data_IF_596699128403
#
_entry.id   IF_596699128403
#
_cell.length_a   1.000
_cell.length_b   1.000
_cell.length_c   1.000
_cell.angle_alpha   90.00
_cell.angle_beta   90.00
_cell.angle_gamma   90.00
#
_symmetry.space_group_name_H-M   'P 1'
#
loop_
_entity.id
_entity.type
_entity.pdbx_description
1 polymer ?
#
# COMPACT_ATOMS: atom_id res chain seq x y z
N UNK A 1 -3.34 -35.98 -88.60
CA UNK A 1 -4.03 -37.35 -87.19
C UNK A 1 -3.65 -37.13 -85.77
N UNK A 2 -5.51 -36.99 -86.05
CA UNK A 2 -6.24 -38.12 -85.10
C UNK A 2 -6.07 -37.86 -83.68
N UNK A 3 -7.10 -37.97 -82.62
CA UNK A 3 -8.32 -37.33 -82.62
C UNK A 3 -8.44 -37.39 -81.14
N UNK A 4 -9.43 -36.37 -81.30
CA UNK A 4 -10.27 -35.98 -79.80
C UNK A 4 -11.17 -36.63 -79.56
N UNK A 5 -11.06 -37.18 -77.81
CA UNK A 5 -12.59 -37.53 -77.44
C UNK A 5 -12.29 -36.85 -75.56
N UNK A 6 -13.14 -35.90 -75.15
CA UNK A 6 -13.79 -35.85 -74.31
C UNK A 6 -14.52 -36.60 -73.04
N UNK A 7 -15.07 -36.97 -72.12
CA UNK A 7 -15.61 -36.83 -71.61
C UNK A 7 -15.81 -37.47 -70.13
N UNK A 8 -16.45 -37.10 -68.51
CA UNK A 8 -17.14 -36.27 -68.40
C UNK A 8 -17.11 -36.46 -66.63
N UNK A 9 -17.19 -35.56 -66.15
CA UNK A 9 -18.21 -34.77 -64.88
C UNK A 9 -18.38 -35.41 -63.57
N UNK A 10 -17.90 -34.59 -62.49
CA UNK A 10 -19.10 -34.15 -61.15
C UNK A 10 -20.09 -34.57 -60.75
N UNK A 11 -20.54 -34.07 -59.40
CA UNK A 11 -19.86 -33.77 -58.16
C UNK A 11 -20.29 -34.45 -57.22
N UNK A 12 -20.18 -33.87 -55.61
CA UNK A 12 -20.67 -33.30 -54.47
C UNK A 12 -20.39 -32.93 -53.15
N UNK A 13 -21.10 -32.21 -52.63
CA UNK A 13 -20.69 -31.00 -51.47
C UNK A 13 -20.92 -31.69 -49.84
N UNK A 14 -19.98 -31.40 -49.07
CA UNK A 14 -20.89 -30.67 -48.25
C UNK A 14 -20.25 -29.78 -47.31
N UNK A 15 -21.22 -28.83 -46.58
CA UNK A 15 -20.18 -27.94 -45.32
C UNK A 15 -20.04 -28.49 -43.84
N UNK A 16 -19.70 -27.44 -43.08
CA UNK A 16 -18.68 -27.59 -42.29
C UNK A 16 -18.72 -28.16 -41.08
N UNK A 17 -18.20 -28.40 -40.17
CA UNK A 17 -18.02 -28.84 -38.37
C UNK A 17 -17.07 -28.46 -37.54
N UNK A 18 -17.33 -27.49 -36.82
CA UNK A 18 -16.60 -27.32 -35.61
C UNK A 18 -17.38 -28.02 -34.62
N UNK A 19 -16.40 -29.14 -34.15
CA UNK A 19 -16.38 -29.87 -32.84
C UNK A 19 -15.86 -30.79 -32.66
N UNK A 20 -15.30 -30.56 -30.87
CA UNK A 20 -14.24 -32.45 -30.67
C UNK A 20 -12.51 -32.17 -31.12
N UNK A 21 -11.91 -32.34 -30.27
CA UNK A 21 -12.09 -32.37 -29.05
C UNK A 21 -10.65 -32.59 -28.18
N UNK A 22 -10.65 -31.28 -26.75
CA UNK A 22 -9.50 -31.36 -25.75
C UNK A 22 -8.45 -32.71 -25.78
N UNK A 23 -7.72 -32.17 -25.57
CA UNK A 23 -7.27 -33.11 -24.36
C UNK A 23 -5.58 -32.35 -24.12
N UNK A 24 -5.14 -32.23 -22.78
CA UNK A 24 -4.07 -31.75 -22.39
C UNK A 24 -2.80 -31.96 -22.57
N UNK A 25 -2.06 -30.60 -22.66
CA UNK A 25 -0.43 -30.80 -21.94
C UNK A 25 -0.34 -29.51 -20.99
N UNK A 26 -0.58 -30.25 -19.75
CA UNK A 26 0.39 -29.28 -19.09
C UNK A 26 1.84 -30.09 -18.26
N UNK A 27 2.59 -28.49 -19.19
CA UNK A 27 3.95 -28.16 -18.68
C UNK A 27 4.60 -26.76 -19.12
N UNK A 28 4.90 -25.51 -18.70
CA UNK A 28 5.40 -24.87 -19.43
C UNK A 28 5.73 -23.31 -18.78
N UNK A 29 5.45 -23.37 -17.74
CA UNK A 29 5.49 -22.04 -17.11
C UNK A 29 7.08 -21.99 -17.02
N UNK A 30 7.73 -20.97 -17.36
CA UNK A 30 9.25 -20.97 -17.71
C UNK A 30 9.89 -20.26 -16.66
N UNK A 31 11.08 -19.71 -16.08
CA UNK A 31 11.53 -18.70 -15.24
C UNK A 31 11.65 -17.83 -15.61
N UNK A 32 10.65 -17.50 -17.00
CA UNK A 32 11.03 -16.03 -16.95
C UNK A 32 10.13 -14.83 -16.33
N UNK A 33 8.66 -15.59 -15.82
CA UNK A 33 7.72 -14.82 -15.60
C UNK A 33 7.79 -14.86 -13.81
N UNK A 34 8.40 -15.23 -13.23
CA UNK A 34 9.00 -14.91 -11.51
C UNK A 34 9.73 -14.14 -11.43
N UNK A 35 11.30 -14.31 -12.66
CA UNK A 35 12.29 -13.23 -12.39
C UNK A 35 11.85 -11.63 -12.77
N UNK A 36 10.91 -11.51 -13.76
CA UNK A 36 10.44 -10.20 -14.07
C UNK A 36 9.48 -9.42 -12.93
N UNK A 37 8.46 -10.84 -12.38
CA UNK A 37 8.13 -10.12 -11.16
C UNK A 37 8.78 -10.10 -9.97
N UNK A 38 9.86 -10.67 -9.79
CA UNK A 38 11.13 -10.25 -8.34
C UNK A 38 11.84 -8.83 -9.41
N UNK A 39 12.07 -8.53 -10.65
CA UNK A 39 12.51 -7.50 -11.01
C UNK A 39 12.05 -6.19 -10.64
N UNK A 40 10.64 -6.20 -11.12
CA UNK A 40 9.38 -5.42 -10.81
C UNK A 40 9.13 -5.22 -9.23
N UNK A 41 9.64 -5.98 -8.42
CA UNK A 41 9.46 -6.51 -6.76
C UNK A 41 10.54 -5.47 -6.13
N UNK A 42 11.38 -5.57 -6.62
CA UNK A 42 12.47 -4.56 -6.11
C UNK A 42 12.71 -3.56 -6.53
N UNK A 43 12.04 -3.13 -7.68
CA UNK A 43 11.84 -1.93 -8.22
C UNK A 43 10.26 -1.17 -7.28
N UNK A 44 9.49 -1.50 -7.11
CA UNK A 44 8.60 -1.39 -6.11
C UNK A 44 8.91 -0.51 -4.55
N UNK A 45 9.53 -1.76 -4.27
CA UNK A 45 10.33 -1.72 -2.82
C UNK A 45 11.04 -0.50 -2.66
N UNK A 46 11.92 -0.09 -4.23
CA UNK A 46 13.04 0.45 -4.97
C UNK A 46 12.19 1.62 -4.96
N UNK A 47 11.56 1.64 -5.44
CA UNK A 47 10.43 3.24 -5.99
C UNK A 47 9.60 4.05 -4.49
N UNK A 48 9.26 2.87 -3.46
CA UNK A 48 9.21 3.49 -2.35
C UNK A 48 10.14 4.10 -1.32
N UNK A 49 11.55 3.64 -1.58
CA UNK A 49 12.81 4.15 -0.72
C UNK A 49 13.61 5.09 -1.81
N UNK A 50 13.41 5.16 -2.95
CA UNK A 50 14.00 5.59 -4.60
C UNK A 50 13.19 6.69 -4.76
N UNK A 51 12.66 8.06 -3.86
CA UNK A 51 12.76 9.44 -4.40
C UNK A 51 13.83 9.66 -4.58
N UNK A 52 14.67 10.75 -5.54
CA UNK A 52 15.80 11.35 -6.52
C UNK A 52 17.20 10.75 -5.37
N UNK A 53 17.97 10.12 -5.85
CA UNK A 53 18.88 10.52 -5.53
C UNK A 53 20.15 11.49 -5.84
N UNK A 54 19.70 12.40 -4.96
CA UNK A 54 20.91 13.74 -5.10
C UNK A 54 20.01 14.49 -3.99
N UNK A 55 21.09 14.22 -2.95
CA UNK A 55 21.56 14.80 -1.64
C UNK A 55 22.07 14.28 -0.63
N UNK A 56 23.44 13.43 -1.06
CA UNK A 56 24.05 13.57 0.59
C UNK A 56 24.84 14.29 0.99
N UNK A 57 24.29 14.75 2.13
CA UNK A 57 25.08 16.03 2.64
C UNK A 57 24.36 16.85 4.25
N UNK A 58 25.04 15.92 5.17
CA UNK A 58 23.90 16.82 6.36
C UNK A 58 23.61 16.19 7.78
N UNK A 59 23.69 15.56 8.86
CA UNK A 59 23.66 14.48 9.93
C UNK A 59 22.26 15.12 10.92
N UNK A 60 21.20 14.32 11.10
CA UNK A 60 20.78 13.23 12.04
C UNK A 60 19.80 14.58 12.78
N UNK A 61 18.85 14.85 12.29
CA UNK A 61 17.63 15.44 13.20
C UNK A 61 17.16 14.29 14.39
N UNK A 62 17.28 13.89 15.28
CA UNK A 62 16.71 13.94 16.28
C UNK A 62 15.61 14.69 16.38
N UNK A 63 14.04 14.24 16.29
CA UNK A 63 13.68 15.14 16.48
C UNK A 63 13.20 15.60 17.84
N UNK A 64 12.93 16.27 18.22
CA UNK A 64 12.80 16.81 19.92
C UNK A 64 11.38 15.95 20.17
N UNK A 65 11.13 15.45 21.39
CA UNK A 65 9.88 15.39 21.77
C UNK A 65 9.51 16.46 22.63
N UNK A 66 8.31 17.05 21.50
CA UNK A 66 7.52 17.98 22.39
C UNK A 66 6.65 17.45 23.49
N UNK A 67 7.16 18.10 24.65
CA UNK A 67 6.31 17.74 25.95
C UNK A 67 5.55 19.37 25.84
N UNK A 68 4.65 19.37 25.08
CA UNK A 68 3.81 20.39 24.93
C UNK A 68 2.48 20.20 25.78
N UNK A 69 2.86 20.49 27.32
CA UNK A 69 1.99 20.30 28.16
C UNK A 69 0.85 21.67 28.12
N UNK A 70 -0.37 21.20 27.61
CA UNK A 70 -1.35 22.17 27.92
C UNK A 70 -1.70 22.92 29.02
N UNK A 71 -0.87 24.03 29.25
CA UNK A 71 -1.27 25.06 30.23
C UNK A 71 -2.65 26.18 29.95
N UNK A 72 -3.28 25.46 30.40
CA UNK A 72 -5.07 26.21 30.81
C UNK A 72 -5.09 26.25 32.20
N UNK A 73 -5.84 26.90 32.78
CA UNK A 73 -5.92 27.61 33.50
C UNK A 73 -6.54 26.41 34.72
N UNK A 74 -6.23 26.14 36.24
CA UNK A 74 -6.43 25.35 37.28
C UNK A 74 -7.14 25.17 37.63
N UNK A 75 -8.54 24.13 37.27
CA UNK A 75 -9.49 23.81 37.93
C UNK A 75 -9.31 22.33 38.93
N UNK A 76 -8.82 22.30 39.71
CA UNK A 76 -8.34 21.45 40.77
C UNK A 76 -9.79 20.36 41.18
N UNK A 77 -9.96 19.46 40.00
CA UNK A 77 -10.82 18.58 39.87
C UNK A 77 -10.13 16.92 40.47
N UNK A 78 -9.94 16.78 41.53
CA UNK A 78 -9.33 15.37 41.83
C UNK A 78 -9.20 14.38 41.29
N UNK A 79 -8.41 14.04 40.50
CA UNK A 79 -7.90 12.84 39.44
C UNK A 79 -7.56 11.81 40.46
N UNK A 80 -8.44 10.37 39.94
CA UNK A 80 -8.48 9.65 40.81
C UNK A 80 -6.42 8.77 40.55
N UNK A 81 -6.25 8.09 41.54
CA UNK A 81 -4.87 7.65 40.91
C UNK A 81 -4.72 6.30 40.05
N UNK A 82 -5.90 5.85 39.46
CA UNK A 82 -6.03 5.01 38.82
C UNK A 82 -5.81 4.71 37.27
N UNK A 83 -6.11 6.24 37.19
CA UNK A 83 -5.96 6.46 35.52
C UNK A 83 -4.12 6.90 34.93
N UNK A 84 -3.64 7.46 35.97
CA UNK A 84 -2.26 7.55 35.62
C UNK A 84 -1.26 6.11 35.32
N UNK A 85 -1.58 5.18 36.11
CA UNK A 85 -1.22 3.75 36.45
C UNK A 85 -1.61 2.55 34.76
N UNK A 86 -3.00 3.14 34.45
CA UNK A 86 -3.26 2.74 33.07
C UNK A 86 -2.56 2.78 31.69
N UNK A 87 -2.29 4.35 31.79
CA UNK A 87 -1.84 5.29 30.62
C UNK A 87 -0.09 4.67 30.98
N UNK A 88 0.12 4.28 32.08
CA UNK A 88 1.48 3.96 31.95
C UNK A 88 2.12 2.61 31.15
N UNK A 89 1.11 1.56 32.20
CA UNK A 89 1.00 0.32 31.38
C UNK A 89 0.85 0.15 30.03
N UNK A 90 -0.05 0.98 29.22
CA UNK A 90 -0.21 0.57 27.69
C UNK A 90 0.57 1.43 27.01
N UNK A 91 1.42 2.82 27.76
CA UNK A 91 2.74 2.87 27.04
C UNK A 91 3.88 1.89 26.95
N UNK A 92 3.73 0.85 27.89
CA UNK A 92 4.29 -0.49 27.83
C UNK A 92 4.49 -1.03 26.97
N UNK A 93 3.17 -1.92 26.93
CA UNK A 93 2.85 -2.91 26.37
C UNK A 93 2.86 -2.65 24.84
N UNK A 94 2.65 -1.10 24.25
CA UNK A 94 2.69 -0.91 23.31
C UNK A 94 4.38 -0.74 22.99
N UNK A 95 5.33 -0.43 23.82
CA UNK A 95 6.97 -0.35 22.62
C UNK A 95 7.02 -2.05 23.28
N UNK A 96 6.87 -2.52 24.17
CA UNK A 96 7.09 -4.30 24.33
C UNK A 96 6.30 -4.46 22.27
N UNK A 97 5.12 -4.55 22.24
CA UNK A 97 4.87 -4.86 20.87
C UNK A 97 5.49 -4.61 19.81
N UNK A 98 5.77 -3.15 19.60
CA UNK A 98 6.76 -2.44 18.41
C UNK A 98 7.95 -3.35 18.47
N UNK A 99 8.79 -2.90 19.60
CA UNK A 99 10.01 -4.20 19.77
C UNK A 99 9.50 -5.71 19.42
N UNK A 100 8.72 -6.36 19.56
CA UNK A 100 8.73 -7.70 19.12
C UNK A 100 8.18 -7.68 17.74
N UNK A 101 7.72 -7.07 17.32
CA UNK A 101 7.19 -6.88 15.69
C UNK A 101 8.53 -6.44 15.37
N UNK A 102 9.58 -5.74 15.16
CA UNK A 102 10.86 -5.04 14.84
C UNK A 102 11.96 -5.59 15.18
N UNK A 103 12.07 -6.30 16.22
CA UNK A 103 13.31 -6.59 16.32
C UNK A 103 13.93 -8.39 15.52
N UNK A 104 13.24 -9.07 15.34
CA UNK A 104 13.57 -10.01 14.69
C UNK A 104 12.42 -10.39 13.59
N UNK A 105 13.25 -9.52 12.72
CA UNK A 105 12.54 -9.03 11.41
C UNK A 105 11.92 -10.13 10.23
N UNK A 106 13.20 -10.88 10.16
CA UNK A 106 12.54 -12.23 9.73
C UNK A 106 11.47 -13.35 10.41
N UNK A 107 11.89 -13.47 11.56
CA UNK A 107 10.57 -14.27 12.25
C UNK A 107 9.46 -13.60 12.29
N UNK A 108 9.30 -12.27 12.39
CA UNK A 108 7.88 -10.94 12.48
C UNK A 108 7.50 -11.32 11.30
N UNK A 109 8.04 -11.37 10.06
CA UNK A 109 7.60 -11.76 8.45
C UNK A 109 7.02 -12.76 8.37
N UNK A 110 7.96 -14.02 8.82
CA UNK A 110 7.09 -15.31 8.66
C UNK A 110 5.69 -15.53 9.79
N UNK A 111 5.83 -14.72 10.63
CA UNK A 111 4.85 -14.80 11.71
C UNK A 111 3.57 -14.45 10.96
N UNK A 112 3.84 -12.84 10.47
CA UNK A 112 2.73 -11.73 10.18
C UNK A 112 2.28 -12.43 8.74
N UNK A 113 3.49 -13.43 7.83
CA UNK A 113 2.52 -14.01 6.80
C UNK A 113 1.70 -15.19 6.59
N UNK A 114 2.08 -16.01 7.98
CA UNK A 114 1.38 -17.10 8.15
C UNK A 114 -0.36 -16.79 8.80
N UNK A 115 0.05 -15.70 9.69
CA UNK A 115 -1.13 -14.94 10.45
C UNK A 115 -1.91 -14.10 10.20
N UNK A 116 -1.80 -13.86 9.10
CA UNK A 116 -2.23 -12.60 8.08
C UNK A 116 -3.61 -11.94 8.35
N UNK A 117 -4.78 -12.80 8.21
CA UNK A 117 -6.27 -12.55 8.50
C UNK A 117 -6.20 -12.22 10.00
N UNK A 118 -6.05 -12.93 11.17
CA UNK A 118 -6.13 -12.91 11.92
C UNK A 118 -5.38 -11.38 12.66
N UNK A 119 -4.29 -11.00 12.15
CA UNK A 119 -3.28 -10.21 13.12
C UNK A 119 -3.72 -8.82 12.08
N UNK A 120 -4.32 -8.75 10.91
CA UNK A 120 -4.82 -7.49 10.38
C UNK A 120 -6.28 -7.25 10.50
N UNK A 121 -6.75 -7.96 11.02
CA UNK A 121 -8.45 -7.99 11.34
C UNK A 121 -8.26 -7.31 12.99
N UNK A 122 -7.74 -7.95 13.63
CA UNK A 122 -6.95 -7.16 15.28
C UNK A 122 -6.29 -6.14 14.75
N UNK A 123 -5.37 -5.70 13.70
CA UNK A 123 -5.37 -4.44 13.94
C UNK A 123 -6.03 -3.13 13.25
N UNK A 124 -6.33 -3.60 12.09
CA UNK A 124 -7.87 -2.17 12.07
C UNK A 124 -8.81 -1.74 12.96
N UNK A 125 -8.58 -2.66 14.11
CA UNK A 125 -9.42 -1.83 15.26
C UNK A 125 -8.42 -1.18 16.35
N UNK A 126 -7.09 -1.37 15.90
CA UNK A 126 -6.57 -0.08 16.18
C UNK A 126 -6.20 0.86 15.78
N UNK A 127 -6.74 1.13 14.24
CA UNK A 127 -6.72 1.93 13.21
C UNK A 127 -8.15 2.69 13.70
N UNK A 128 -8.97 2.43 14.22
CA UNK A 128 -10.26 2.59 14.35
C UNK A 128 -10.57 2.99 15.75
N UNK A 129 -9.42 2.98 16.73
CA UNK A 129 -9.38 3.58 18.19
C UNK A 129 -9.53 5.26 18.14
N UNK A 130 -10.46 5.36 19.19
CA UNK A 130 -11.21 6.70 19.66
C UNK A 130 -9.86 7.06 20.70
N UNK A 131 -8.77 6.55 20.62
CA UNK A 131 -7.88 7.12 21.53
C UNK A 131 -6.51 7.24 20.46
N UNK A 132 -6.60 8.80 20.51
CA UNK A 132 -5.86 9.39 19.63
C UNK A 132 -4.16 8.78 19.37
N UNK A 133 -3.26 8.64 20.71
CA UNK A 133 -2.09 7.71 20.81
C UNK A 133 -2.25 6.38 20.39
N UNK A 134 -3.29 5.53 20.68
CA UNK A 134 -3.25 4.20 19.92
C UNK A 134 -3.15 4.61 18.39
N UNK A 135 -4.11 5.26 18.22
CA UNK A 135 -4.53 5.73 16.56
C UNK A 135 -3.74 5.92 15.87
N UNK A 136 -2.51 7.14 16.35
CA UNK A 136 -1.54 7.92 15.53
C UNK A 136 -0.48 6.21 15.77
N UNK A 137 -0.12 5.97 16.31
CA UNK A 137 1.27 5.02 16.19
C UNK A 137 0.93 3.73 15.88
N UNK A 138 -0.46 3.05 15.82
CA UNK A 138 -0.63 2.22 15.31
C UNK A 138 -0.01 2.10 13.17
N UNK A 139 -0.76 3.85 13.34
CA UNK A 139 -0.58 3.98 11.87
C UNK A 139 0.63 4.18 11.37
N UNK A 140 1.42 4.68 12.26
CA UNK A 140 2.99 4.78 12.46
C UNK A 140 3.61 3.42 11.79
N UNK A 141 3.27 2.53 13.27
CA UNK A 141 3.29 0.70 12.95
C UNK A 141 3.56 0.49 11.75
N UNK A 142 2.40 0.35 11.34
CA UNK A 142 1.67 -0.07 9.67
C UNK A 142 2.54 0.40 8.44
N UNK A 143 2.82 1.73 8.88
CA UNK A 143 3.38 2.21 7.87
C UNK A 143 5.28 1.53 7.52
N UNK A 144 5.65 1.88 8.79
CA UNK A 144 7.23 1.00 9.08
C UNK A 144 7.42 -0.38 8.92
N UNK A 145 5.96 -1.53 9.22
CA UNK A 145 6.02 -2.75 8.65
C UNK A 145 5.80 -3.10 7.75
N UNK A 146 4.68 -2.25 6.62
CA UNK A 146 4.79 -2.42 4.88
C UNK A 146 6.01 -1.44 4.57
N UNK A 147 6.66 -1.08 5.02
CA UNK A 147 8.47 -0.54 4.12
C UNK A 147 9.31 -1.12 4.17
N UNK A 148 9.26 -2.28 5.73
CA UNK A 148 10.32 -3.15 5.88
C UNK A 148 10.32 -4.04 4.88
N UNK A 149 11.60 -4.87 4.12
CA UNK A 149 11.88 -5.37 2.78
C UNK A 149 11.75 -6.89 3.52
N UNK A 150 11.73 -7.30 4.54
CA UNK A 150 11.13 -8.50 5.06
C UNK A 150 9.45 -9.09 4.70
N UNK A 151 8.94 -7.99 4.97
CA UNK A 151 7.60 -7.67 5.16
C UNK A 151 6.64 -7.54 3.46
N UNK A 152 7.72 -7.84 2.28
CA UNK A 152 7.52 -8.04 1.00
C UNK A 152 5.94 -8.36 0.80
N UNK A 153 5.97 -9.85 1.55
CA UNK A 153 5.08 -11.07 1.22
C UNK A 153 3.48 -9.96 1.78
N UNK A 154 3.28 -9.45 2.80
CA UNK A 154 2.76 -9.22 3.97
C UNK A 154 2.14 -7.74 3.30
N UNK A 155 2.65 -6.94 2.53
CA UNK A 155 3.08 -5.35 2.10
C UNK A 155 2.21 -5.52 0.94
N UNK A 156 2.42 -6.51 0.29
CA UNK A 156 1.34 -6.72 -1.76
C UNK A 156 0.26 -7.02 -0.91
N UNK A 157 0.17 -8.43 -0.18
CA UNK A 157 -1.48 -8.54 0.40
C UNK A 157 -2.05 -6.87 0.90
N UNK A 158 -1.86 -6.13 1.95
CA UNK A 158 -2.25 -5.29 2.13
C UNK A 158 -2.75 -4.59 1.12
N UNK A 159 -1.64 -4.27 0.52
CA UNK A 159 -2.05 -3.05 -1.22
C UNK A 159 -2.66 -3.47 -2.00
N UNK A 160 -3.58 -4.76 -1.98
CA UNK A 160 -4.40 -5.14 -3.00
C UNK A 160 -5.65 -5.51 -2.14
N UNK A 161 -5.89 -4.85 -1.11
CA UNK A 161 -7.50 -4.96 -0.54
C UNK A 161 -7.84 -3.36 -0.79
N UNK A 162 -8.99 -3.13 -1.54
CA UNK A 162 -9.83 -2.29 -1.47
C UNK A 162 -10.04 -1.34 -0.09
N UNK A 163 -10.60 -2.21 1.04
CA UNK A 163 -11.12 -1.73 2.04
C UNK A 163 -9.87 -0.86 2.95
N UNK A 164 -8.60 -1.36 3.10
CA UNK A 164 -7.35 -0.23 3.41
C UNK A 164 -6.97 0.66 2.33
N UNK A 165 -6.93 0.64 1.20
CA UNK A 165 -7.10 2.23 0.39
C UNK A 165 -8.26 2.79 0.86
N UNK A 166 -9.38 2.60 0.75
CA UNK A 166 -10.72 3.32 1.09
C UNK A 166 -10.24 3.95 3.04
N UNK A 167 -9.83 2.81 4.19
CA UNK A 167 -9.21 3.43 5.34
C UNK A 167 -8.31 4.31 5.11
N UNK A 168 -7.33 4.73 4.78
CA UNK A 168 -5.92 5.43 4.37
C UNK A 168 -6.40 6.73 3.73
N UNK A 169 -7.16 6.47 2.67
CA UNK A 169 -8.16 7.85 1.86
C UNK A 169 -8.85 8.19 2.75
N UNK A 170 -9.75 7.56 3.50
CA UNK A 170 -10.69 8.42 4.81
C UNK A 170 -9.72 9.19 6.04
N UNK A 171 -8.47 8.04 6.30
CA UNK A 171 -7.70 8.82 8.01
C UNK A 171 -6.66 10.02 6.65
N UNK A 172 -6.79 10.05 5.43
CA UNK A 172 -6.06 11.24 4.90
C UNK A 172 -6.93 13.08 5.71
N UNK A 173 -8.49 12.18 5.34
CA UNK A 173 -9.32 13.41 6.16
C UNK A 173 -9.56 13.44 7.47
N UNK A 174 -8.62 12.32 8.42
CA UNK A 174 -9.03 12.76 9.99
C UNK A 174 -8.59 14.45 10.42
N UNK A 175 -9.66 14.96 11.49
CA UNK A 175 -8.95 16.16 12.17
C UNK A 175 -7.74 16.08 12.98
N UNK A 176 -6.87 15.39 12.88
CA UNK A 176 -5.29 15.68 13.17
C UNK A 176 -4.54 15.52 12.39
N UNK A 177 -3.97 16.40 12.21
CA UNK A 177 -2.56 16.42 11.05
C UNK A 177 -1.77 15.51 11.40
N UNK A 178 -1.65 14.85 12.85
CA UNK A 178 -0.33 14.09 13.04
C UNK A 178 -0.86 12.72 12.19
N UNK A 179 -2.23 12.37 12.34
CA UNK A 179 -3.30 11.07 11.96
C UNK A 179 -2.62 11.21 10.17
N UNK A 180 -3.28 12.37 9.57
CA UNK A 180 -3.26 12.75 8.01
C UNK A 180 -2.17 12.54 7.66
N UNK A 181 -0.67 12.33 8.43
CA UNK A 181 0.25 12.30 7.94
C UNK A 181 0.98 11.13 7.93
N UNK A 182 0.93 10.40 8.87
CA UNK A 182 0.90 9.18 9.49
C UNK A 182 0.18 8.51 8.23
N UNK A 183 -0.91 8.57 7.71
CA UNK A 183 -2.03 7.94 6.72
C UNK A 183 -1.15 8.24 4.93
N UNK A 184 -0.67 9.27 5.34
CA UNK A 184 -0.11 9.81 3.91
C UNK A 184 1.13 8.77 3.52
N UNK A 185 1.54 8.52 4.92
CA UNK A 185 2.92 7.52 4.71
C UNK A 185 2.93 5.69 4.18
N UNK A 186 0.89 5.48 5.30
CA UNK A 186 0.55 4.18 3.96
C UNK A 186 -0.24 4.47 2.67
N UNK A 187 -0.71 5.57 2.42
CA UNK A 187 -1.42 5.64 0.97
C UNK A 187 -0.65 5.77 -0.23
N UNK A 188 0.83 6.33 -0.12
CA UNK A 188 1.49 6.41 -0.61
C UNK A 188 2.36 5.01 -1.28
N UNK A 189 2.31 3.76 -0.27
CA UNK A 189 2.76 2.93 -1.03
C UNK A 189 1.36 2.07 -2.04
N UNK A 190 0.69 2.52 -1.90
CA UNK A 190 -0.56 1.95 -3.04
C UNK A 190 -0.60 2.91 -3.98
N UNK A 191 -0.10 3.92 -3.97
CA UNK A 191 -0.04 4.61 -5.61
C UNK A 191 1.50 4.61 -6.14
N UNK A 192 2.49 4.05 -5.06
CA UNK A 192 4.05 3.59 -6.02
C UNK A 192 3.82 2.64 -6.28
N UNK A 193 3.10 1.81 -6.17
CA UNK A 193 3.06 -0.06 -6.22
C UNK A 193 3.07 0.26 -7.81
N UNK A 194 3.78 -0.56 -8.90
CA UNK A 194 3.88 -0.66 -10.33
C UNK A 194 2.73 -1.56 -10.33
N UNK A 195 2.65 -2.40 -9.62
CA UNK A 195 1.68 -3.83 -10.12
C UNK A 195 0.17 -3.32 -9.24
N UNK A 196 -0.44 -2.41 -9.22
CA UNK A 196 -1.59 -2.18 -8.83
C UNK A 196 -2.75 -3.00 -9.21
N UNK A 197 -3.85 -3.63 -8.56
CA UNK A 197 -5.23 -4.74 -9.04
C UNK A 197 -5.94 -3.83 -9.77
N UNK A 198 -6.89 -4.38 -10.25
CA UNK A 198 -8.03 -3.34 -11.02
C UNK A 198 -8.29 -2.72 -9.85
N UNK A 199 -9.14 -3.61 -9.33
CA UNK A 199 -10.00 -2.57 -7.71
C UNK A 199 -9.75 -1.52 -7.58
N UNK A 200 -8.10 -1.58 -7.05
CA UNK A 200 -7.46 -0.05 -6.91
C UNK A 200 -7.27 0.88 -7.84
N UNK A 201 -6.82 0.24 -8.70
CA UNK A 201 -6.60 1.47 -10.03
C UNK A 201 -8.29 1.98 -9.99
N UNK A 202 -9.30 1.26 -10.45
CA UNK A 202 -10.68 1.62 -10.50
C UNK A 202 -11.19 2.58 -9.41
N UNK A 203 -10.77 2.59 -8.47
CA UNK A 203 -10.94 3.40 -6.90
C UNK A 203 -9.91 4.75 -6.91
N UNK A 204 -9.08 4.41 -7.52
CA UNK A 204 -7.92 5.76 -7.83
C UNK A 204 -8.28 6.58 -8.96
N UNK A 205 -9.05 6.09 -9.98
CA UNK A 205 -9.26 6.83 -11.05
C UNK A 205 -11.01 7.63 -10.78
N UNK A 206 -11.62 6.30 -9.85
CA UNK A 206 -12.88 7.40 -9.60
C UNK A 206 -12.60 8.54 -9.05
N UNK A 207 -11.89 8.14 -8.15
CA UNK A 207 -11.53 9.43 -7.44
C UNK A 207 -10.45 10.54 -7.77
N UNK A 208 -9.71 10.50 -9.00
CA UNK A 208 -8.39 11.37 -9.31
C UNK A 208 -8.44 12.86 -9.73
N UNK A 209 -9.65 13.56 -9.96
CA UNK A 209 -9.52 14.51 -10.19
C UNK A 209 -9.46 15.32 -8.46
N UNK A 210 -10.16 14.58 -7.25
CA UNK A 210 -10.61 15.14 -6.13
C UNK A 210 -9.21 14.42 -5.48
N UNK A 211 -8.42 13.33 -5.52
CA UNK A 211 -6.97 13.43 -5.46
C UNK A 211 -5.98 14.01 -5.13
N UNK A 212 -5.82 14.53 -7.03
CA UNK A 212 -4.69 15.26 -7.21
C UNK A 212 -5.01 17.12 -6.73
N UNK A 213 -6.26 17.30 -6.81
CA UNK A 213 -6.32 18.80 -5.55
C UNK A 213 -6.12 18.80 -4.51
N UNK A 214 -6.65 17.45 -3.56
CA UNK A 214 -6.50 17.48 -2.07
C UNK A 214 -4.73 16.99 -2.14
N UNK A 215 -3.97 16.21 -2.66
CA UNK A 215 -2.61 16.27 -2.46
C UNK A 215 -1.86 17.59 -2.44
N UNK A 216 -2.66 18.57 -3.93
CA UNK A 216 -1.47 19.72 -3.85
C UNK A 216 -2.08 20.57 -2.63
N UNK A 217 -3.24 20.74 -1.82
CA UNK A 217 -2.88 21.38 -0.76
C UNK A 217 -3.10 20.60 0.77
N UNK A 218 -2.14 19.72 0.46
CA UNK A 218 -2.59 18.58 1.51
C UNK A 218 -1.01 19.33 2.29
N UNK A 219 -1.37 19.59 3.81
CA UNK A 219 -0.12 20.12 4.82
C UNK A 219 0.61 21.24 4.29
N UNK A 220 0.18 21.88 3.46
CA UNK A 220 0.98 23.29 2.68
C UNK A 220 2.17 23.93 3.10
N UNK A 221 1.64 24.12 4.87
CA UNK A 221 2.62 24.25 5.38
C UNK A 221 3.94 23.97 6.16
N UNK A 222 4.54 23.01 5.86
CA UNK A 222 5.52 21.96 5.65
C UNK A 222 6.10 22.57 5.24
N UNK A 223 6.53 23.44 4.76
CA UNK A 223 7.65 23.87 3.66
C UNK A 223 9.17 23.34 3.68
N UNK A 224 9.43 22.97 5.17
CA UNK A 224 10.87 22.94 5.42
C UNK A 224 10.94 21.16 5.31
N UNK A 225 10.24 20.51 5.15
CA UNK A 225 10.47 18.62 4.25
C UNK A 225 9.98 18.88 2.93
N UNK A 226 11.25 18.85 2.47
CA UNK A 226 11.59 18.79 1.31
C UNK A 226 10.95 17.55 0.89
N UNK A 227 11.70 16.29 0.98
CA UNK A 227 11.09 14.95 1.26
C UNK A 227 9.63 14.85 0.89
N UNK A 228 8.95 15.55 2.12
CA UNK A 228 7.42 15.19 1.87
C UNK A 228 7.11 15.90 0.45
N UNK A 229 7.33 16.88 0.22
CA UNK A 229 7.12 18.20 -0.60
C UNK A 229 7.28 16.79 -2.43
N UNK A 230 8.65 16.43 -2.43
CA UNK A 230 8.92 15.71 -3.25
C UNK A 230 8.06 14.22 -3.38
N UNK A 231 7.33 13.78 -2.15
CA UNK A 231 6.73 12.80 -1.83
C UNK A 231 4.96 13.30 -2.47
N UNK A 232 4.47 14.46 -2.30
CA UNK A 232 3.31 14.41 -2.66
C UNK A 232 3.48 14.70 -4.49
N UNK A 233 4.79 15.89 -4.74
CA UNK A 233 4.54 15.82 -6.36
C UNK A 233 4.67 14.61 -7.45
N UNK A 234 5.67 14.09 -6.81
CA UNK A 234 5.39 12.77 -7.38
C UNK A 234 4.29 11.83 -7.36
N UNK A 235 3.42 11.75 -5.97
CA UNK A 235 2.27 10.59 -5.85
C UNK A 235 0.96 11.55 -7.09
N UNK A 236 1.77 12.72 -7.15
CA UNK A 236 -0.11 13.94 -7.86
C UNK A 236 0.48 13.05 -9.59
N UNK A 237 1.86 13.12 -9.66
CA UNK A 237 2.49 12.44 -10.80
C UNK A 237 1.53 11.48 -11.59
N UNK A 238 1.78 10.35 -10.12
CA UNK A 238 1.66 9.01 -10.49
C UNK A 238 0.06 8.62 -10.48
N UNK A 239 -0.95 9.50 -9.87
CA UNK A 239 -2.18 9.44 -10.23
C UNK A 239 -2.69 10.21 -11.58
N UNK A 240 -1.92 11.05 -11.83
CA UNK A 240 -2.28 11.55 -13.38
C UNK A 240 -2.13 11.60 -14.30
N UNK A 241 -0.85 10.32 -14.43
CA UNK A 241 -0.77 9.49 -15.52
C UNK A 241 -1.42 8.04 -15.10
N UNK A 242 -2.27 7.54 -13.98
CA UNK A 242 -3.14 6.66 -14.05
C UNK A 242 -3.80 6.41 -15.57
N UNK A 243 -4.31 5.25 -16.53
CA UNK A 243 -5.15 5.05 -17.35
C UNK A 243 -5.39 3.73 -16.90
N UNK A 244 -6.74 3.74 -17.32
CA UNK A 244 -7.52 2.28 -17.42
C UNK A 244 -6.43 1.20 -18.25
N UNK A 245 -6.06 0.20 -17.77
CA UNK A 245 -5.45 -1.00 -18.80
C UNK A 245 -6.38 -0.97 -19.97
N UNK A 246 -5.51 -1.29 -20.79
CA UNK A 246 -6.43 -1.68 -22.00
C UNK A 246 -7.11 -2.58 -21.87
N UNK A 247 -8.55 -2.93 -22.21
CA UNK A 247 -9.07 -3.96 -22.57
C UNK A 247 -8.77 -4.90 -23.16
#
# INVERSE_FOLDING_TARGET
MEEVKVNQASPERAGPSWDRGVQTDSRGQGPGTTVLRKKKQVEAMALARWMPEGIKGGPGQQQQEDEGCASGPAQEDAAHPGAQRTKSKARRRRRAAEDLLTRHKVLVAEFLDKNYEEVFTDYEKLLHSENYVTKRQSLKLLGELLLDRHNFTVMTKYISKTENLKLMMNLLRDKSPNIQFEAFHVFKVFVANPSKTQPIVDILLKNQTKLIEFLSNFQKERTDDEQFNDEKTYLIKQIRELKKPAS
#
